data_IF_861213799343
#
_entry.id   IF_861213799343
#
_cell.length_a   1.000
_cell.length_b   1.000
_cell.length_c   1.000
_cell.angle_alpha   90.00
_cell.angle_beta   90.00
_cell.angle_gamma   90.00
#
_symmetry.space_group_name_H-M   'P 1'
#
loop_
_entity.id
_entity.type
_entity.pdbx_description
1 polymer ?
#
# COMPACT_ATOMS: atom_id res chain seq x y z
N UNK A 1 3.54 26.11 -7.33
CA UNK A 1 4.05 24.89 -7.78
C UNK A 1 3.90 23.54 -6.99
N UNK A 2 2.81 23.46 -6.99
CA UNK A 2 2.43 21.52 -5.93
C UNK A 2 2.64 20.76 -6.87
N UNK A 3 3.52 20.07 -7.17
CA UNK A 3 4.00 19.05 -7.58
C UNK A 3 2.98 17.96 -7.35
N UNK A 4 2.12 17.74 -7.72
CA UNK A 4 1.26 16.46 -7.59
C UNK A 4 2.59 15.37 -7.85
N UNK A 5 2.64 14.71 -6.63
CA UNK A 5 3.60 13.88 -6.25
C UNK A 5 2.77 12.66 -6.37
N UNK A 6 3.09 12.07 -7.48
CA UNK A 6 2.98 10.09 -8.17
C UNK A 6 4.05 9.31 -6.58
N UNK A 7 3.07 9.67 -5.52
CA UNK A 7 3.49 9.13 -4.30
C UNK A 7 3.34 7.46 -4.24
N UNK A 8 4.65 6.98 -5.08
CA UNK A 8 4.91 5.66 -4.98
C UNK A 8 5.20 5.39 -4.15
N UNK A 9 4.77 4.11 -3.06
CA UNK A 9 5.73 3.24 -2.40
C UNK A 9 6.46 2.47 -2.95
N UNK A 10 7.90 2.41 -2.14
CA UNK A 10 8.66 1.00 -2.49
C UNK A 10 8.83 0.67 -1.35
N UNK A 11 8.60 -0.29 -1.04
CA UNK A 11 8.79 -1.69 -0.43
C UNK A 11 7.66 -1.48 0.23
N UNK A 12 7.86 -2.95 1.77
CA UNK A 12 6.48 -2.78 2.52
C UNK A 12 6.63 -1.73 3.59
N UNK A 13 7.98 -1.26 4.36
CA UNK A 13 8.05 -0.42 5.10
C UNK A 13 7.42 0.75 4.93
N UNK A 14 7.46 1.27 3.58
CA UNK A 14 7.17 2.50 3.23
C UNK A 14 5.70 2.20 3.11
N UNK A 15 4.75 1.79 2.78
CA UNK A 15 3.42 1.23 2.84
C UNK A 15 3.34 0.92 4.48
N UNK A 16 3.92 0.66 4.87
CA UNK A 16 3.25 0.49 6.34
C UNK A 16 3.45 1.50 7.19
N UNK A 17 4.72 2.50 6.82
CA UNK A 17 4.49 3.91 7.38
C UNK A 17 3.44 4.76 7.03
N UNK A 18 3.01 5.14 5.48
CA UNK A 18 1.83 5.52 5.16
C UNK A 18 0.57 4.91 5.96
N UNK A 19 -0.03 3.72 5.77
CA UNK A 19 -0.75 3.08 6.13
C UNK A 19 -0.86 3.67 7.52
N UNK A 20 0.22 3.48 8.60
CA UNK A 20 -0.13 4.10 10.03
C UNK A 20 -0.52 5.34 9.80
N UNK A 21 0.16 6.29 9.18
CA UNK A 21 -0.23 7.87 9.02
C UNK A 21 -1.68 7.86 8.84
N UNK A 22 -2.44 7.22 7.82
CA UNK A 22 -3.74 6.48 7.88
C UNK A 22 -4.80 6.33 8.85
N UNK A 23 -4.16 6.27 9.84
CA UNK A 23 -4.92 5.40 11.09
C UNK A 23 -5.39 3.75 10.56
N UNK A 24 -3.98 3.57 9.55
CA UNK A 24 -4.93 2.24 9.67
C UNK A 24 -3.26 0.99 9.49
N UNK A 25 -2.54 0.91 10.66
CA UNK A 25 -1.39 0.85 10.92
C UNK A 25 -1.87 -1.07 10.50
N UNK A 26 -0.69 -1.56 10.08
CA UNK A 26 -0.32 -2.73 8.98
C UNK A 26 0.82 -3.36 9.42
N UNK A 27 0.73 -4.49 9.91
CA UNK A 27 2.36 -5.22 10.35
C UNK A 27 2.74 -5.54 8.85
N UNK A 28 4.28 -5.65 8.86
CA UNK A 28 4.89 -6.52 7.57
C UNK A 28 4.60 -7.66 7.08
N UNK A 29 4.13 -8.66 8.36
CA UNK A 29 3.60 -9.61 8.11
C UNK A 29 2.42 -9.81 7.32
N UNK A 30 1.37 -8.92 7.86
CA UNK A 30 -0.20 -8.60 7.21
C UNK A 30 0.52 -7.85 5.85
N UNK A 31 0.91 -7.10 5.61
CA UNK A 31 1.71 -6.97 4.16
C UNK A 31 1.71 -7.91 3.18
N UNK A 32 2.98 -9.05 3.65
CA UNK A 32 3.19 -9.61 2.86
C UNK A 32 1.82 -10.69 2.63
N UNK A 33 1.18 -10.84 3.67
CA UNK A 33 0.22 -11.87 3.30
C UNK A 33 -0.95 -11.44 2.63
N UNK A 34 -0.78 -10.06 2.63
CA UNK A 34 -1.63 -9.20 1.66
C UNK A 34 -1.16 -9.19 0.39
N UNK A 35 -0.13 -9.31 -0.08
CA UNK A 35 0.82 -9.07 -1.60
C UNK A 35 0.49 -10.82 -1.66
N UNK A 36 1.07 -11.70 -1.09
CA UNK A 36 0.59 -13.02 -1.53
C UNK A 36 -1.09 -13.27 -1.60
N UNK A 37 -1.97 -13.04 -0.96
CA UNK A 37 -3.16 -13.35 -1.33
C UNK A 37 -3.67 -12.44 -2.57
N UNK A 38 -2.55 -11.41 -2.81
CA UNK A 38 -3.04 -10.52 -3.96
C UNK A 38 -4.48 -9.61 -3.83
N UNK A 39 -4.83 -9.44 -2.29
CA UNK A 39 -5.67 -8.54 -1.80
C UNK A 39 -5.16 -6.81 -1.99
N UNK A 40 -4.02 -6.92 -1.53
CA UNK A 40 -3.56 -5.52 -1.83
C UNK A 40 -3.22 -5.26 -2.77
N UNK A 41 -3.58 -4.12 -3.47
CA UNK A 41 -3.01 -3.20 -5.30
C UNK A 41 -1.22 -3.51 -4.47
N UNK A 42 -0.67 -3.81 -5.13
CA UNK A 42 0.49 -4.09 -5.74
C UNK A 42 1.04 -3.84 -7.17
N UNK A 43 1.93 -3.23 -7.20
CA UNK A 43 3.10 -3.48 -8.62
C UNK A 43 4.43 -3.92 -8.30
N UNK A 44 4.60 -4.59 -9.43
CA UNK A 44 6.07 -5.31 -9.48
C UNK A 44 6.97 -5.23 -10.80
N UNK A 45 7.32 -3.64 -10.78
CA UNK A 45 7.89 -3.30 -12.43
C UNK A 45 9.28 -4.11 -12.15
N UNK A 46 9.86 -4.53 -11.32
CA UNK A 46 11.27 -5.08 -11.17
C UNK A 46 11.34 -6.41 -10.57
N UNK A 47 11.43 -7.84 -11.38
CA UNK A 47 11.20 -8.90 -10.52
C UNK A 47 12.26 -8.43 -8.97
N UNK A 48 11.26 -8.55 -7.63
CA UNK A 48 11.99 -8.57 -6.70
C UNK A 48 11.52 -7.31 -6.12
N UNK A 49 10.87 -6.74 -6.62
CA UNK A 49 10.14 -4.87 -5.97
C UNK A 49 9.07 -4.48 -5.90
N UNK A 50 8.35 -4.56 -5.07
CA UNK A 50 7.01 -4.37 -5.14
C UNK A 50 7.28 -2.56 -5.00
N UNK A 51 5.82 -2.06 -5.97
CA UNK A 51 5.57 -0.56 -5.82
C UNK A 51 4.06 -0.52 -5.26
N UNK A 52 3.98 0.30 -4.86
CA UNK A 52 2.47 0.54 -4.11
C UNK A 52 1.90 2.07 -4.91
N UNK A 53 0.96 2.16 -5.61
CA UNK A 53 0.08 3.74 -5.68
C UNK A 53 -0.76 4.36 -4.32
N UNK A 54 -0.06 4.79 -3.82
CA UNK A 54 -0.96 5.94 -2.87
C UNK A 54 -2.43 5.50 -3.59
N UNK A 55 -2.39 6.11 -4.28
CA UNK A 55 -3.51 6.40 -4.65
C UNK A 55 -4.71 5.27 -4.93
N UNK A 56 -4.06 4.01 -5.12
CA UNK A 56 -4.68 2.36 -5.57
C UNK A 56 -5.08 1.73 -3.98
N UNK A 57 -3.47 2.23 -2.94
CA UNK A 57 -3.86 2.15 -1.47
C UNK A 57 -5.22 2.77 -1.00
N UNK A 58 -5.28 3.96 -0.94
CA UNK A 58 -6.54 4.57 -0.61
C UNK A 58 -7.55 4.18 -0.48
N UNK A 59 -8.23 3.65 -1.94
CA UNK A 59 -9.15 3.00 -2.02
C UNK A 59 -9.24 2.01 -1.47
N UNK A 60 -8.21 0.92 -1.79
CA UNK A 60 -8.08 -0.31 -1.04
C UNK A 60 -8.41 -0.30 0.51
N UNK A 61 -7.64 0.75 1.31
CA UNK A 61 -8.07 0.86 2.36
C UNK A 61 -9.50 1.24 2.88
N UNK A 62 -9.98 1.92 1.81
CA UNK A 62 -11.19 2.44 2.28
C UNK A 62 -12.36 1.48 1.91
N UNK A 63 -12.44 0.42 0.65
CA UNK A 63 -12.99 -1.17 0.50
C UNK A 63 -12.41 -1.79 1.93
N UNK A 64 -11.45 -1.92 2.48
CA UNK A 64 -11.79 -2.82 3.59
C UNK A 64 -11.76 -2.07 4.60
N UNK A 65 -11.94 -0.85 4.87
CA UNK A 65 -13.16 -0.54 5.91
C UNK A 65 -14.85 -0.34 5.60
N UNK A 66 -15.42 -0.34 4.34
CA UNK A 66 -16.59 -0.77 4.30
C UNK A 66 -16.96 -1.84 3.97
N UNK A 67 -15.88 -3.35 3.61
CA UNK A 67 -16.15 -4.59 4.28
C UNK A 67 -16.56 -5.09 5.88
N UNK A 68 -16.38 -4.18 6.49
CA UNK A 68 -16.37 -4.56 8.39
C UNK A 68 -17.55 -4.17 8.55
#
# INVERSE_FOLDING_TARGET
MGGDEMSKLYGIEKLTEYLASKNYPLSDEMIRTLIHKKIIPHQNPVKGMYSFDMNHIDWWVNEQRSKK
#
